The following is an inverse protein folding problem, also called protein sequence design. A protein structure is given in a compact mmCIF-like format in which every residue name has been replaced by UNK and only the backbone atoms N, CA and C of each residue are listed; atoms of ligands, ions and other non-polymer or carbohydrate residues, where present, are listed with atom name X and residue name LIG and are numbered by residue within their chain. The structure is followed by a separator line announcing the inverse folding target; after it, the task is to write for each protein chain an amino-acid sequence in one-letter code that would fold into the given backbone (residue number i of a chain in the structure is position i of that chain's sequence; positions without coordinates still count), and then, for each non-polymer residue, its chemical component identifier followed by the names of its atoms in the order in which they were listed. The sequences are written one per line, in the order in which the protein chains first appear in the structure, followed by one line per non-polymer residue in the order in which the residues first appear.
data_IF_662967709373
#
_entry.id   IF_662967709373
#
_cell.length_a   1.000
_cell.length_b   1.000
_cell.length_c   1.000
_cell.angle_alpha   90.00
_cell.angle_beta   90.00
_cell.angle_gamma   90.00
#
_symmetry.space_group_name_H-M   'P 1'
#
loop_
_entity.id
_entity.type
_entity.pdbx_description
1 polymer ?
#
# COMPACT_ATOMS: atom_id res chain seq x y z
N UNK A 1 5.41 0.97 -0.94
CA UNK A 1 6.59 0.17 0.02
C UNK A 1 6.34 1.48 1.40
N UNK A 2 4.94 2.24 1.75
CA UNK A 2 4.50 3.04 2.85
C UNK A 2 4.25 1.78 4.01
N UNK A 3 3.32 1.00 3.64
CA UNK A 3 3.03 0.06 4.79
C UNK A 3 4.49 -0.59 5.56
N UNK A 4 5.51 -0.53 4.24
CA UNK A 4 7.09 -0.86 5.36
C UNK A 4 7.34 -0.35 6.34
N UNK A 5 7.58 0.92 5.40
CA UNK A 5 7.81 2.45 5.93
C UNK A 5 7.39 2.73 8.02
N UNK A 6 5.72 2.53 7.57
CA UNK A 6 5.43 2.63 8.99
C UNK A 6 5.76 1.51 10.08
N UNK A 7 5.85 0.17 9.47
CA UNK A 7 6.52 -1.15 10.52
C UNK A 7 8.15 -0.95 10.38
N UNK A 8 8.81 0.57 10.09
CA UNK A 8 9.99 0.64 10.61
C UNK A 8 11.06 0.22 9.16
N UNK A 9 10.72 -0.56 8.29
CA UNK A 9 11.79 -0.61 7.10
C UNK A 9 12.19 0.47 6.59
N UNK A 10 14.06 0.83 6.71
CA UNK A 10 14.60 1.62 6.29
C UNK A 10 14.81 1.67 4.43
N UNK A 11 12.86 1.95 4.05
CA UNK A 11 13.63 2.15 2.95
C UNK A 11 12.60 3.46 2.36
N UNK A 12 12.56 4.43 0.98
CA UNK A 12 12.03 5.85 0.80
C UNK A 12 10.97 5.06 -0.25
N UNK A 13 10.04 5.98 0.31
CA UNK A 13 8.69 5.65 -0.94
C UNK A 13 8.32 6.94 -1.13
N UNK A 14 7.67 7.78 -2.62
CA UNK A 14 7.44 8.59 -2.71
C UNK A 14 5.83 8.48 -3.31
N UNK A 15 5.36 7.50 -3.03
CA UNK A 15 3.94 7.06 -3.15
C UNK A 15 3.36 6.39 -2.22
N UNK A 16 2.17 6.18 -1.94
CA UNK A 16 1.17 5.25 -1.45
C UNK A 16 0.46 4.65 -2.05
N UNK A 17 0.39 3.11 -1.94
CA UNK A 17 -0.30 2.18 -2.09
C UNK A 17 -1.63 2.36 -1.48
N UNK A 18 -3.00 1.96 -1.97
CA UNK A 18 -4.00 1.75 -1.30
C UNK A 18 -4.84 0.66 -2.07
N UNK A 19 -5.15 -0.34 -1.31
CA UNK A 19 -6.11 -1.61 -1.77
C UNK A 19 -7.56 -1.26 -1.33
N UNK A 20 -8.22 -1.01 -2.27
CA UNK A 20 -9.76 -0.83 -2.09
C UNK A 20 -10.66 -1.99 -2.02
N UNK A 21 -11.22 -1.69 -0.79
CA UNK A 21 -12.29 -2.93 -0.50
C UNK A 21 -13.98 -2.65 -1.32
N UNK A 22 -13.97 -2.18 -1.90
CA UNK A 22 -15.03 -1.68 -3.23
C UNK A 22 -15.09 -2.83 -4.26
N UNK A 23 -16.03 -2.64 -4.43
CA UNK A 23 -16.08 -3.07 -6.09
C UNK A 23 -15.39 -1.66 -7.07
N UNK A 24 -14.54 -2.92 -8.34
CA UNK A 24 -13.84 -1.99 -9.08
C UNK A 24 -14.64 -0.81 -9.77
N UNK A 25 -16.26 -1.36 -10.29
CA UNK A 25 -17.15 -0.34 -10.58
C UNK A 25 -17.21 0.73 -9.82
N UNK A 26 -17.23 1.11 -8.77
CA UNK A 26 -17.33 1.86 -8.05
C UNK A 26 -16.20 2.79 -7.86
N UNK A 27 -15.04 3.05 -8.89
CA UNK A 27 -14.29 3.32 -8.72
C UNK A 27 -14.04 4.89 -9.18
N UNK A 28 -15.18 4.93 -9.58
CA UNK A 28 -15.53 6.61 -9.99
C UNK A 28 -15.37 7.58 -8.50
N UNK A 29 -16.47 6.85 -7.56
CA UNK A 29 -16.31 7.33 -6.28
C UNK A 29 -15.05 8.01 -5.74
N UNK A 30 -14.46 7.02 -5.71
CA UNK A 30 -12.78 6.93 -5.16
C UNK A 30 -12.38 7.97 -5.78
N UNK A 31 -12.20 8.41 -7.10
CA UNK A 31 -11.62 9.61 -7.67
C UNK A 31 -12.61 10.85 -7.89
N UNK A 32 -13.56 10.27 -7.47
CA UNK A 32 -14.53 11.71 -6.93
C UNK A 32 -14.23 12.37 -5.51
N UNK A 33 -13.99 11.22 -4.55
CA UNK A 33 -13.73 11.87 -3.01
C UNK A 33 -12.04 12.36 -3.24
N UNK A 34 -11.37 12.52 -4.33
CA UNK A 34 -10.14 12.60 -4.39
C UNK A 34 -9.88 13.83 -5.02
N UNK A 35 -10.97 14.09 -6.11
CA UNK A 35 -11.00 15.30 -6.33
C UNK A 35 -11.09 16.71 -5.46
N UNK A 36 -12.86 15.70 -4.87
CA UNK A 36 -12.98 16.91 -4.00
C UNK A 36 -11.99 17.54 -2.54
N UNK A 37 -11.14 16.48 -2.22
CA UNK A 37 -9.94 16.80 -1.43
C UNK A 37 -8.64 17.80 -2.17
N UNK A 38 -9.01 18.09 -3.12
CA UNK A 38 -7.79 19.11 -3.41
C UNK A 38 -7.16 17.82 -4.65
N UNK A 39 -7.33 16.40 -5.06
CA UNK A 39 -6.14 15.68 -5.35
C UNK A 39 -5.73 15.68 -6.86
N UNK A 40 -5.23 16.01 -8.01
CA UNK A 40 -5.01 15.83 -9.41
C UNK A 40 -5.12 14.81 -10.01
N UNK A 41 -5.89 14.18 -10.69
CA UNK A 41 -6.32 13.19 -11.45
C UNK A 41 -5.06 12.87 -12.38
N UNK A 42 -4.20 12.36 -12.21
CA UNK A 42 -3.10 11.48 -13.02
C UNK A 42 -3.60 10.55 -14.28
N UNK A 43 -3.71 9.40 -13.68
CA UNK A 43 -4.65 8.29 -14.25
C UNK A 43 -5.98 7.81 -14.02
N UNK A 44 -6.64 7.14 -13.97
CA UNK A 44 -7.96 6.36 -13.34
C UNK A 44 -7.24 5.92 -12.32
N UNK A 45 -6.02 5.09 -12.09
CA UNK A 45 -5.41 4.20 -10.62
C UNK A 45 -4.46 5.88 -9.72
N UNK A 46 -4.12 6.85 -10.44
CA UNK A 46 -2.87 7.77 -9.97
C UNK A 46 -3.56 8.94 -9.75
N UNK A 47 -3.56 9.43 -7.91
CA UNK A 47 -3.69 10.70 -8.45
C UNK A 47 -2.58 11.33 -7.28
N UNK A 48 -2.43 13.14 -7.47
CA UNK A 48 -1.17 13.38 -7.05
C UNK A 48 -1.64 14.43 -6.07
N UNK A 49 -1.22 14.71 -5.27
CA UNK A 49 -1.54 15.65 -3.67
C UNK A 49 -0.85 17.29 -4.01
N UNK A 50 -1.23 17.67 -3.86
CA UNK A 50 -0.38 18.96 -3.98
C UNK A 50 0.87 19.39 -3.46
N UNK A 51 1.39 18.38 -2.70
CA UNK A 51 3.04 18.09 -2.35
C UNK A 51 3.93 17.26 -3.28
N UNK A 52 3.12 16.89 -4.26
CA UNK A 52 3.46 16.27 -5.55
C UNK A 52 3.34 14.76 -4.49
N UNK A 53 3.46 14.00 -3.55
CA UNK A 53 2.89 12.61 -3.16
C UNK A 53 1.74 12.02 -4.29
N UNK A 54 2.21 10.64 -4.60
CA UNK A 54 1.44 9.95 -5.28
C UNK A 54 0.27 9.05 -4.83
N UNK A 55 -0.80 9.01 -4.95
CA UNK A 55 -1.97 7.67 -4.62
C UNK A 55 -1.94 6.98 -5.53
N UNK A 56 -2.22 5.74 -5.21
CA UNK A 56 -1.73 4.64 -6.01
C UNK A 56 -3.39 3.73 -5.74
N UNK A 57 -4.01 2.94 -6.26
CA UNK A 57 -5.39 3.05 -5.89
C UNK A 57 -5.27 1.21 -6.80
N UNK A 58 -5.44 0.20 -6.11
CA UNK A 58 -5.85 -1.31 -6.21
C UNK A 58 -6.27 -2.27 -5.97
N UNK A 59 -7.42 -3.07 -6.32
CA UNK A 59 -8.73 -3.89 -6.32
C UNK A 59 -8.08 -5.21 -5.96
N UNK A 60 -6.65 -5.21 -6.31
CA UNK A 60 -5.73 -6.69 -6.25
C UNK A 60 -4.46 -6.75 -5.96
N UNK A 61 -3.68 -7.18 -5.08
CA UNK A 61 -2.64 -7.58 -4.72
C UNK A 61 -2.25 -8.84 -5.09
N UNK A 62 -0.90 -9.01 -6.09
CA UNK A 62 -0.37 -10.39 -6.35
C UNK A 62 0.20 -10.99 -5.23
N UNK A 63 -0.29 -12.47 -5.22
CA UNK A 63 0.33 -13.06 -4.14
C UNK A 63 -0.41 -13.53 -3.57
N UNK A 64 -1.35 -12.43 -2.66
CA UNK A 64 -1.98 -12.30 -1.68
C UNK A 64 -3.96 -12.79 -2.19
N UNK A 65 -4.25 -13.25 -0.95
CA UNK A 65 -5.99 -13.25 -0.55
C UNK A 65 -6.77 -12.63 -1.07
N UNK A 66 -7.86 -12.55 -1.08
CA UNK A 66 -9.21 -11.28 -1.18
C UNK A 66 -8.87 -9.93 -0.28
N UNK A 67 -8.81 -9.02 -0.74
CA UNK A 67 -9.43 -8.19 0.40
C UNK A 67 -10.04 -8.36 1.78
N UNK A 68 -10.84 -8.82 1.66
CA UNK A 68 -11.33 -9.09 3.27
C UNK A 68 -10.67 -9.97 3.95
N UNK A 69 -10.08 -10.98 3.58
CA UNK A 69 -9.04 -12.16 4.35
C UNK A 69 -7.88 -11.18 4.68
N UNK A 70 -7.32 -10.83 3.79
CA UNK A 70 -6.38 -9.81 3.93
C UNK A 70 -6.24 -8.20 5.11
N UNK A 71 -7.52 -7.81 4.99
CA UNK A 71 -7.67 -6.97 5.89
C UNK A 71 -8.24 -7.26 7.44
N UNK A 72 -8.79 -8.42 7.45
CA UNK A 72 -9.00 -9.15 8.59
C UNK A 72 -7.43 -9.49 9.59
N UNK A 73 -6.29 -9.63 8.54
CA UNK A 73 -4.89 -10.39 9.16
C UNK A 73 -4.66 -8.54 9.44
N UNK A 74 -4.49 -7.93 8.69
CA UNK A 74 -3.89 -6.23 8.83
C UNK A 74 -3.40 -6.56 10.09
N UNK A 75 -2.27 -5.08 10.08
CA UNK A 75 -2.02 -4.50 11.51
C UNK A 75 -2.99 -2.99 11.30
N UNK A 76 -3.10 -3.17 12.64
CA UNK A 76 -4.03 -1.80 12.92
C UNK A 76 -2.41 -0.76 13.42
N UNK A 77 -2.12 0.38 12.76
CA UNK A 77 -1.14 1.13 13.36
C UNK A 77 -1.57 2.70 13.40
N UNK A 78 -0.63 3.29 14.06
CA UNK A 78 -1.48 4.76 14.49
C UNK A 78 -0.03 5.54 13.67
N UNK A 79 -1.22 6.24 12.62
CA UNK A 79 -0.56 7.49 11.72
C UNK A 79 -1.30 8.49 11.67
N UNK A 80 -0.78 9.84 12.12
CA UNK A 80 -0.93 11.08 12.31
C UNK A 80 -2.59 11.19 12.98
N UNK A 81 -2.22 10.63 13.95
CA UNK A 81 -3.52 10.31 15.26
C UNK A 81 -4.61 9.33 15.06
N UNK A 82 -4.65 8.85 13.41
CA UNK A 82 -5.91 7.72 13.14
C UNK A 82 -4.92 6.66 12.90
N UNK A 83 -6.37 5.67 13.21
CA UNK A 83 -5.75 3.97 13.14
C UNK A 83 -5.69 3.93 11.23
N UNK A 84 -4.78 3.15 11.32
CA UNK A 84 -4.71 2.96 9.72
C UNK A 84 -4.28 0.97 9.87
N UNK A 85 -5.04 0.21 8.42
CA UNK A 85 -4.72 -0.64 8.48
C UNK A 85 -3.71 -1.22 7.28
N UNK A 86 -2.34 -2.02 7.55
CA UNK A 86 -1.33 -2.28 6.72
C UNK A 86 -1.02 -3.46 6.54
N UNK A 87 -0.59 -4.14 5.40
CA UNK A 87 -0.11 -5.40 5.40
C UNK A 87 1.21 -5.60 6.24
N UNK A 88 0.53 -6.68 7.04
CA UNK A 88 1.87 -7.17 7.84
C UNK A 88 3.62 -6.97 6.92
N UNK A 89 4.45 -7.47 7.49
CA UNK A 89 5.61 -7.74 6.68
C UNK A 89 5.39 -8.83 5.45
N UNK A 90 5.29 -9.66 6.60
CA UNK A 90 5.05 -11.48 6.07
C UNK A 90 4.44 -11.08 4.56
N UNK A 91 3.25 -10.59 4.31
CA UNK A 91 2.18 -10.60 3.84
C UNK A 91 3.04 -9.46 2.40
N UNK A 92 3.54 -8.73 2.55
CA UNK A 92 4.38 -7.94 2.23
C UNK A 92 5.19 -8.44 0.89
N UNK A 93 6.46 -9.49 2.07
CA UNK A 93 7.13 -10.40 0.92
C UNK A 93 6.56 -11.50 -0.06
N UNK A 94 5.21 -11.68 0.76
CA UNK A 94 4.72 -12.96 -0.35
C UNK A 94 4.18 -12.11 -1.61
N UNK A 95 3.82 -10.74 -1.89
CA UNK A 95 2.98 -10.00 -2.70
C UNK A 95 4.94 -9.76 -3.44
N UNK A 96 5.63 -9.10 -2.86
CA UNK A 96 7.02 -8.64 -3.36
C UNK A 96 7.57 -9.86 -4.60
N UNK A 97 7.66 -11.00 -3.84
CA UNK A 97 8.06 -12.34 -4.29
C UNK A 97 7.22 -12.92 -5.54
N UNK A 98 5.80 -12.49 -5.45
CA UNK A 98 4.83 -13.32 -7.12
C UNK A 98 5.07 -12.13 -7.75
N UNK A 99 5.22 -10.55 -7.44
CA UNK A 99 5.93 -9.95 -8.62
C UNK A 99 6.67 -10.10 -9.17
N UNK A 100 7.98 -10.16 -8.52
CA UNK A 100 9.66 -10.35 -8.95
C UNK A 100 10.21 -9.65 -9.78
N UNK A 101 9.73 -8.28 -9.61
CA UNK A 101 10.57 -7.70 -10.67
C UNK A 101 12.04 -6.97 -9.40
N UNK A 102 12.33 -6.06 -10.65
CA UNK A 102 14.34 -5.95 -9.91
C UNK A 102 14.04 -5.11 -8.69
N UNK A 103 13.04 -4.28 -9.06
CA UNK A 103 12.90 -3.43 -7.41
C UNK A 103 12.45 -4.48 -6.49
N UNK A 104 11.51 -5.02 -6.56
CA UNK A 104 11.03 -5.66 -5.86
C UNK A 104 11.62 -6.60 -4.96
N UNK A 105 13.00 -7.35 -5.60
CA UNK A 105 14.00 -8.25 -5.14
C UNK A 105 14.80 -7.18 -4.31
N UNK A 106 15.32 -5.93 -4.73
CA UNK A 106 15.69 -4.85 -3.65
C UNK A 106 14.86 -5.06 -2.44
N UNK A 107 13.61 -4.30 -2.48
CA UNK A 107 12.49 -4.05 -1.24
C UNK A 107 12.90 -5.45 -0.29
N UNK A 108 12.83 -6.39 -1.04
CA UNK A 108 12.47 -7.85 -0.42
C UNK A 108 13.94 -8.35 0.78
N UNK A 109 14.71 -7.81 0.19
CA UNK A 109 15.90 -7.80 1.18
C UNK A 109 15.74 -6.91 2.30
N UNK A 110 15.52 -5.82 2.48
CA UNK A 110 15.36 -5.13 3.72
C UNK A 110 13.88 -5.21 4.56
N UNK A 111 13.04 -5.68 3.56
CA UNK A 111 11.99 -6.60 4.35
C UNK A 111 12.00 -7.84 5.04
N UNK A 112 12.95 -8.77 4.73
CA UNK A 112 13.33 -10.12 5.32
C UNK A 112 14.13 -9.69 6.80
N UNK A 113 15.38 -8.55 6.28
CA UNK A 113 15.90 -8.14 7.56
C UNK A 113 15.09 -7.81 8.53
N UNK A 114 14.27 -6.76 8.19
CA UNK A 114 13.16 -6.77 9.37
C UNK A 114 12.36 -7.36 9.97
N UNK A 115 12.13 -8.70 9.42
CA UNK A 115 11.33 -9.58 9.93
C UNK A 115 11.44 -9.85 10.63
N UNK A 116 13.47 -10.33 10.59
CA UNK A 116 13.65 -11.28 11.45
C UNK A 116 14.36 -10.41 12.46
N UNK A 117 14.68 -9.10 12.93
CA UNK A 117 14.62 -8.27 13.74
C UNK A 117 13.31 -8.21 14.50
N UNK A 118 12.64 -8.66 14.01
CA UNK A 118 11.28 -8.60 15.40
C UNK A 118 10.85 -10.05 15.67
N UNK A 119 11.64 -10.84 15.35
CA UNK A 119 11.23 -12.29 15.74
C UNK A 119 12.81 -12.72 17.44
#
# INVERSE_FOLDING_TARGET
MAAAVLQGVPVVTSDIDFWIGLPEREHDRVLRICHQLGAKIVTDHIVELADGLELNFTYRVDGLSGFKTEFERAKRLLWLNRRVAVLPLERLIKSKEAVGRAKDRVHLVYLRQALKLKR
#
